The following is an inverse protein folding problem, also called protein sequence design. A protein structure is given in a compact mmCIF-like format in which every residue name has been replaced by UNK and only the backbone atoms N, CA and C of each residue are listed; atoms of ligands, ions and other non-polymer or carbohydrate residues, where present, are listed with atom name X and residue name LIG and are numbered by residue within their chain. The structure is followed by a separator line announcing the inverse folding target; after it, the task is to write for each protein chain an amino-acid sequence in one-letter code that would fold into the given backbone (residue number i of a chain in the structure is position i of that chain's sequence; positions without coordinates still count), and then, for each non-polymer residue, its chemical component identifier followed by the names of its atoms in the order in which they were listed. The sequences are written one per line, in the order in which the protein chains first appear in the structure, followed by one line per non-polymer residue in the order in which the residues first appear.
data_IF_965333573936
#
_entry.id   IF_965333573936
#
_cell.length_a   1.000
_cell.length_b   1.000
_cell.length_c   1.000
_cell.angle_alpha   90.00
_cell.angle_beta   90.00
_cell.angle_gamma   90.00
#
_symmetry.space_group_name_H-M   'P 1'
#
loop_
_entity.id
_entity.type
_entity.pdbx_description
1 polymer ?
#
# COMPACT_ATOMS: atom_id res chain seq x y z
N UNK A 1 -4.82 -13.17 -0.03
CA UNK A 1 -4.56 -11.74 -0.14
C UNK A 1 -5.61 -11.31 -1.16
N UNK A 2 -5.86 -12.29 -2.38
CA UNK A 2 -7.64 -11.60 -3.04
C UNK A 2 -8.59 -11.77 -2.02
N UNK A 3 -8.91 -12.22 -1.39
CA UNK A 3 -10.12 -12.18 -0.12
C UNK A 3 -10.31 -10.93 0.87
N UNK A 4 -9.06 -9.94 0.23
CA UNK A 4 -9.51 -8.65 0.68
C UNK A 4 -10.06 -7.93 -0.18
N UNK A 5 -9.95 -8.23 -1.30
CA UNK A 5 -11.16 -7.44 -2.25
C UNK A 5 -12.92 -7.68 -1.58
N UNK A 6 -12.99 -6.08 -1.49
CA UNK A 6 -14.31 -5.86 -0.64
C UNK A 6 -14.17 -5.33 0.64
N UNK A 7 -13.19 -5.93 1.24
CA UNK A 7 -12.66 -5.23 2.69
C UNK A 7 -12.10 -4.18 2.80
N UNK A 8 -12.32 -3.55 4.25
CA UNK A 8 -11.39 -2.26 4.58
C UNK A 8 -10.66 -2.43 5.72
N UNK A 9 -9.81 -1.79 4.47
CA UNK A 9 -8.23 -1.48 5.68
C UNK A 9 -7.95 -0.36 6.25
N UNK A 10 -8.51 0.08 7.44
CA UNK A 10 -8.19 1.30 7.82
C UNK A 10 -9.24 2.32 7.26
N UNK A 11 -8.80 3.45 6.41
CA UNK A 11 -9.69 4.64 5.66
C UNK A 11 -9.83 3.74 3.98
N UNK A 12 -9.73 2.75 3.73
CA UNK A 12 -9.17 2.27 2.55
C UNK A 12 -10.38 1.35 2.30
N UNK A 13 -11.10 1.08 1.49
CA UNK A 13 -12.16 0.21 1.07
C UNK A 13 -11.17 -0.21 -0.65
N UNK A 14 -10.91 -1.70 -0.11
CA UNK A 14 -10.04 -2.01 -1.35
C UNK A 14 -11.38 -2.61 -2.27
N UNK A 15 -11.28 -2.56 -3.80
CA UNK A 15 -12.01 -2.45 -4.73
C UNK A 15 -12.00 -4.12 -5.68
N UNK A 16 -10.42 -4.15 -5.44
CA UNK A 16 -9.75 -5.12 -6.64
C UNK A 16 -8.63 -5.18 -6.94
N UNK A 17 -7.91 -6.80 -7.21
CA UNK A 17 -6.43 -6.33 -7.63
C UNK A 17 -5.92 -5.63 -8.69
N UNK A 18 -5.20 -4.48 -8.82
CA UNK A 18 -4.46 -3.90 -9.95
C UNK A 18 -3.08 -4.57 -10.45
N UNK A 19 -2.44 -5.29 -9.35
CA UNK A 19 -1.31 -6.23 -9.72
C UNK A 19 -0.81 -6.90 -8.41
N UNK A 20 -0.11 -8.19 -8.68
CA UNK A 20 0.40 -8.79 -8.29
C UNK A 20 2.11 -8.82 -8.37
N UNK A 21 3.35 -8.80 -6.95
CA UNK A 21 4.72 -8.33 -7.28
C UNK A 21 5.02 -9.12 -6.09
N UNK A 22 6.35 -9.24 -5.89
CA UNK A 22 7.57 -9.96 -5.38
C UNK A 22 7.42 -9.68 -3.41
N UNK A 23 6.93 -8.10 -3.54
CA UNK A 23 6.45 -7.69 -1.94
C UNK A 23 5.00 -8.20 -1.53
N UNK A 24 4.13 -7.91 -2.37
CA UNK A 24 2.87 -7.32 -2.20
C UNK A 24 2.03 -7.43 -3.46
N UNK A 25 0.70 -7.06 -3.17
CA UNK A 25 -0.58 -6.81 -3.80
C UNK A 25 -1.15 -5.53 -3.65
N UNK A 26 -1.20 -4.94 -4.85
CA UNK A 26 -1.66 -3.41 -5.11
C UNK A 26 -3.38 -3.66 -5.64
N UNK A 27 -3.71 -3.22 -4.85
CA UNK A 27 -5.15 -3.21 -5.10
C UNK A 27 -5.81 -1.67 -5.52
N UNK A 28 -6.77 -1.48 -6.50
CA UNK A 28 -8.00 -0.43 -6.46
C UNK A 28 -8.06 -0.21 -4.93
N UNK A 29 -8.73 0.94 -4.33
CA UNK A 29 -9.09 1.52 -3.07
C UNK A 29 -9.67 2.71 -3.64
N UNK A 30 -10.99 2.94 -2.80
CA UNK A 30 -11.35 4.37 -2.34
C UNK A 30 -11.07 4.94 -0.79
N UNK A 31 -10.59 5.84 -0.53
CA UNK A 31 -10.57 6.53 0.51
C UNK A 31 -11.63 6.85 1.09
N UNK A 32 -12.13 6.40 2.02
CA UNK A 32 -13.44 6.92 2.64
C UNK A 32 -13.23 8.59 2.79
N UNK A 33 -12.74 8.35 3.56
CA UNK A 33 -12.36 10.03 4.27
C UNK A 33 -12.29 11.14 3.56
N UNK A 34 -11.90 10.71 2.18
CA UNK A 34 -11.86 12.07 1.37
C UNK A 34 -11.88 11.54 -0.02
N UNK A 35 -13.49 10.61 -0.68
CA UNK A 35 -13.90 10.27 -1.64
C UNK A 35 -12.85 9.97 -2.74
N UNK A 36 -11.67 9.87 -2.40
CA UNK A 36 -10.99 9.60 -4.04
C UNK A 36 -10.78 8.15 -3.87
N UNK A 37 -10.88 7.91 -5.49
CA UNK A 37 -9.54 6.00 -5.89
C UNK A 37 -8.31 6.82 -5.37
N UNK A 38 -7.64 5.73 -5.19
CA UNK A 38 -6.17 5.17 -4.95
C UNK A 38 -5.67 4.06 -5.26
N UNK A 39 -4.29 3.80 -5.26
CA UNK A 39 -3.61 2.47 -5.12
C UNK A 39 -3.02 2.14 -3.55
N UNK A 40 -3.76 1.24 -3.29
CA UNK A 40 -3.02 0.66 -1.97
C UNK A 40 -2.44 -0.55 -2.20
N UNK A 41 -0.94 -0.58 -1.69
CA UNK A 41 0.27 -1.63 -2.01
C UNK A 41 0.13 -2.31 -0.40
N UNK A 42 -0.53 -3.66 -0.18
CA UNK A 42 -0.14 -4.07 0.54
C UNK A 42 1.10 -5.25 0.80
N UNK A 43 2.02 -5.17 1.93
CA UNK A 43 2.73 -6.17 2.03
C UNK A 43 2.42 -7.45 2.21
N UNK A 44 3.10 -8.58 1.99
CA UNK A 44 2.85 -9.72 2.65
C UNK A 44 3.25 -10.15 4.30
N UNK A 45 2.52 -11.03 4.68
CA UNK A 45 2.81 -10.90 6.43
C UNK A 45 4.11 -11.98 6.49
N UNK A 46 4.27 -12.97 5.24
CA UNK A 46 5.86 -13.44 5.48
C UNK A 46 7.29 -12.52 4.82
N UNK A 47 6.69 -10.98 4.70
CA UNK A 47 8.16 -10.19 4.61
C UNK A 47 7.90 -9.74 5.34
N UNK A 48 6.97 -9.12 6.50
CA UNK A 48 7.16 -8.49 7.72
C UNK A 48 8.15 -8.86 8.74
N UNK A 49 8.22 -9.89 9.12
CA UNK A 49 9.67 -10.54 10.02
C UNK A 49 11.12 -10.38 9.07
N UNK A 50 11.01 -9.85 7.76
CA UNK A 50 12.48 -9.82 6.90
C UNK A 50 12.88 -8.41 7.38
N UNK A 51 13.66 -8.29 8.18
CA UNK A 51 14.43 -7.37 8.79
C UNK A 51 14.81 -6.19 6.95
N UNK A 52 15.93 -7.16 6.18
CA UNK A 52 16.03 -6.18 5.01
C UNK A 52 14.85 -5.93 3.86
N UNK A 53 13.57 -6.27 4.41
CA UNK A 53 12.65 -5.82 3.25
C UNK A 53 11.76 -4.85 3.67
N UNK A 54 11.82 -4.91 4.96
CA UNK A 54 10.78 -3.21 5.83
C UNK A 54 12.18 -2.23 5.87
N UNK A 55 13.47 -2.70 5.75
CA UNK A 55 14.66 -1.67 5.58
C UNK A 55 14.12 -0.86 3.58
N UNK A 56 14.20 -2.49 2.85
CA UNK A 56 13.67 -1.36 1.42
C UNK A 56 12.73 -0.75 1.30
N UNK A 57 11.54 -1.09 1.83
CA UNK A 57 10.35 -0.57 1.71
C UNK A 57 9.91 0.49 2.50
N UNK A 58 10.85 1.29 3.49
CA UNK A 58 10.94 2.61 4.46
C UNK A 58 11.69 3.47 3.56
N UNK A 59 13.39 2.37 2.87
CA UNK A 59 13.91 3.54 1.86
C UNK A 59 13.11 3.90 0.61
N UNK A 60 12.56 3.20 -0.06
CA UNK A 60 11.25 3.81 -1.25
C UNK A 60 10.27 4.90 -1.09
N UNK A 61 9.69 4.60 0.73
CA UNK A 61 8.71 5.54 0.93
C UNK A 61 9.21 6.72 1.36
N UNK A 62 10.42 6.93 2.28
CA UNK A 62 11.22 7.97 2.42
C UNK A 62 11.98 8.80 0.44
N UNK A 63 12.32 8.06 -0.04
CA UNK A 63 12.81 9.04 -1.22
C UNK A 63 11.18 9.43 -1.67
N UNK A 64 10.20 8.60 -1.77
CA UNK A 64 8.92 8.91 -2.84
C UNK A 64 8.43 10.12 -1.77
N UNK A 65 8.41 10.17 -0.29
CA UNK A 65 8.16 11.30 0.29
C UNK A 65 8.70 12.65 0.47
N UNK A 66 9.80 12.35 -0.61
CA UNK A 66 10.89 13.83 -0.58
C UNK A 66 10.27 14.20 -1.84
N UNK A 67 9.91 13.56 -2.99
CA UNK A 67 9.56 13.99 -4.50
C UNK A 67 8.21 14.29 -4.52
N UNK A 68 7.99 15.86 -4.99
CA UNK A 68 6.87 16.00 -5.38
C UNK A 68 6.80 16.64 -7.17
N UNK A 69 6.86 16.09 -7.94
CA UNK A 69 6.61 16.17 -9.69
C UNK A 69 5.22 15.50 -10.18
N UNK A 70 4.60 15.92 -11.29
CA UNK A 70 3.69 15.59 -12.01
C UNK A 70 4.10 14.24 -12.59
N UNK A 71 5.00 14.03 -13.17
CA UNK A 71 5.64 12.56 -13.56
C UNK A 71 6.28 11.26 -12.62
N UNK A 72 5.95 11.64 -11.39
CA UNK A 72 6.18 10.54 -10.21
C UNK A 72 4.92 10.28 -9.41
N UNK A 73 4.57 9.04 -9.05
CA UNK A 73 3.44 8.48 -9.01
C UNK A 73 3.96 9.01 -6.80
N UNK A 74 2.44 10.06 -6.31
CA UNK A 74 3.11 10.28 -5.26
C UNK A 74 2.05 9.38 -4.17
N UNK A 75 2.84 9.64 -3.33
CA UNK A 75 2.65 8.72 -2.02
C UNK A 75 1.98 9.39 -0.78
N UNK A 76 0.47 9.37 -0.39
CA UNK A 76 -0.11 9.74 0.38
C UNK A 76 0.38 9.33 1.81
N UNK A 77 0.30 7.84 2.39
CA UNK A 77 0.02 7.58 3.62
C UNK A 77 0.95 6.12 3.26
N UNK A 78 1.63 5.75 4.67
CA UNK A 78 2.45 4.53 5.18
C UNK A 78 1.67 4.12 6.70
N UNK A 79 1.18 2.76 6.77
CA UNK A 79 0.97 2.48 7.70
C UNK A 79 0.80 0.83 7.88
N UNK A 80 0.63 0.25 9.23
CA UNK A 80 0.50 -0.65 9.33
C UNK A 80 -1.41 -0.86 9.82
N UNK A 81 -1.92 -1.81 9.66
CA UNK A 81 -3.38 -1.80 10.13
C UNK A 81 -3.66 -3.70 10.16
N UNK A 82 -4.01 -4.27 10.86
CA UNK A 82 -4.71 -5.65 10.83
C UNK A 82 -3.58 -6.38 10.77
N UNK A 83 -2.45 -6.13 11.16
CA UNK A 83 -1.70 -7.16 10.78
C UNK A 83 -0.93 -6.94 9.20
N UNK A 84 -1.17 -6.31 8.42
CA UNK A 84 -0.35 -5.70 7.49
C UNK A 84 -0.26 -4.33 6.84
N UNK A 85 1.30 -3.88 6.36
CA UNK A 85 1.69 -3.00 5.98
C UNK A 85 1.98 -2.82 4.75
#
# INVERSE_FOLDING_TARGET
MESLVGSTLGDYRLLGVLGRGGMGWVFRADQISLGRSVAVKVIRPEFLDRTDLKVRFRREMLALARLSHPNVVKVFEAGECDGLA
#
